data_IF_446040312264
#
_entry.id   IF_446040312264
#
_cell.length_a   1.000
_cell.length_b   1.000
_cell.length_c   1.000
_cell.angle_alpha   90.00
_cell.angle_beta   90.00
_cell.angle_gamma   90.00
#
_symmetry.space_group_name_H-M   'P 1'
#
loop_
_entity.id
_entity.type
_entity.pdbx_description
1 polymer ?
#
# COMPACT_ATOMS: atom_id res chain seq x y z
N UNK A 1 -12.83 15.90 12.34
CA UNK A 1 -12.28 16.24 11.59
C UNK A 1 -12.69 17.31 10.34
N UNK A 2 -12.00 17.81 10.09
CA UNK A 2 -12.42 18.75 8.81
C UNK A 2 -11.95 18.57 7.64
N UNK A 3 -12.56 18.84 6.13
CA UNK A 3 -12.55 18.52 5.06
C UNK A 3 -10.69 19.04 4.99
N UNK A 4 -10.27 20.47 5.80
CA UNK A 4 -9.54 20.86 5.24
C UNK A 4 -7.97 20.35 6.37
N UNK A 5 -8.74 19.48 7.01
CA UNK A 5 -7.84 18.92 8.42
C UNK A 5 -6.65 17.63 7.59
N UNK A 6 -7.44 17.22 6.57
CA UNK A 6 -6.82 15.98 5.62
C UNK A 6 -5.84 16.07 4.40
N UNK A 7 -5.79 17.31 4.14
CA UNK A 7 -4.72 17.80 3.25
C UNK A 7 -3.80 18.32 3.89
N UNK A 8 -2.08 18.22 3.20
CA UNK A 8 -1.00 18.61 3.81
C UNK A 8 -0.99 20.75 3.49
N UNK A 9 0.08 20.44 3.76
CA UNK A 9 0.28 21.85 4.10
C UNK A 9 0.93 22.24 2.90
N UNK A 10 1.47 23.47 2.10
CA UNK A 10 2.07 23.84 0.98
C UNK A 10 3.16 23.34 0.47
N UNK A 11 3.96 22.64 1.70
CA UNK A 11 5.29 21.76 2.00
C UNK A 11 5.28 20.41 1.71
N UNK A 12 3.62 19.70 1.97
CA UNK A 12 3.62 18.63 1.60
C UNK A 12 3.24 17.75 3.17
N UNK A 13 3.08 18.69 4.36
CA UNK A 13 3.11 18.11 5.94
C UNK A 13 1.40 18.32 6.31
N UNK A 14 1.44 16.87 6.89
CA UNK A 14 0.32 16.78 7.92
C UNK A 14 1.03 16.88 9.28
N UNK A 15 0.74 18.42 9.91
CA UNK A 15 1.38 18.16 11.18
C UNK A 15 2.59 18.32 10.66
N UNK A 16 3.89 17.44 11.90
CA UNK A 16 5.14 17.48 11.79
C UNK A 16 5.61 16.27 10.51
N UNK A 17 4.56 15.40 10.03
CA UNK A 17 5.15 14.70 8.95
C UNK A 17 4.97 15.07 7.59
N UNK A 18 5.48 14.30 6.96
CA UNK A 18 5.92 14.54 5.57
C UNK A 18 7.19 15.62 5.66
N UNK A 19 6.39 16.29 4.20
CA UNK A 19 7.73 17.46 4.13
C UNK A 19 9.00 16.77 2.60
N UNK A 20 10.21 17.41 2.43
CA UNK A 20 10.79 17.32 1.50
C UNK A 20 12.43 16.73 2.28
N UNK A 21 12.91 15.65 2.70
CA UNK A 21 14.22 15.34 3.04
C UNK A 21 14.72 14.83 2.18
N UNK A 22 15.12 15.40 1.42
CA UNK A 22 16.25 14.35 0.12
C UNK A 22 17.47 15.59 0.17
N UNK A 23 18.65 14.88 -0.47
CA UNK A 23 20.05 15.89 -1.10
C UNK A 23 18.92 16.98 -2.04
N UNK A 24 19.44 18.21 -2.40
CA UNK A 24 19.23 19.55 -2.90
C UNK A 24 19.69 18.74 -4.34
N UNK A 25 19.81 17.75 -4.84
CA UNK A 25 19.88 17.73 -6.07
C UNK A 25 18.56 17.02 -6.78
N UNK A 26 17.82 16.69 -6.00
CA UNK A 26 16.50 16.86 -5.65
C UNK A 26 15.07 17.54 -5.76
N UNK A 27 15.43 18.94 -4.94
CA UNK A 27 14.68 19.44 -4.91
C UNK A 27 13.59 20.19 -6.48
N UNK A 28 14.69 20.40 -6.95
CA UNK A 28 14.36 20.88 -8.19
C UNK A 28 12.84 19.87 -9.17
N UNK A 29 13.82 18.41 -9.43
CA UNK A 29 13.23 17.28 -10.14
C UNK A 29 11.69 17.84 -8.83
N UNK A 30 11.55 17.57 -7.76
CA UNK A 30 10.28 17.32 -6.82
C UNK A 30 9.70 18.54 -7.33
N UNK A 31 9.76 19.91 -7.11
CA UNK A 31 8.95 21.30 -7.56
C UNK A 31 8.92 20.75 -8.77
N UNK A 32 9.50 20.46 -10.19
CA UNK A 32 8.32 20.35 -11.16
C UNK A 32 7.50 18.90 -11.18
N UNK A 33 7.83 17.69 -10.34
CA UNK A 33 6.98 16.91 -10.30
C UNK A 33 5.63 17.37 -9.83
N UNK A 34 5.83 18.49 -8.87
CA UNK A 34 4.58 18.78 -8.06
C UNK A 34 3.75 19.84 -8.64
N UNK A 35 4.60 20.55 -9.21
CA UNK A 35 3.80 21.09 -10.65
C UNK A 35 3.04 20.26 -11.99
N UNK A 36 3.61 19.39 -12.23
CA UNK A 36 3.43 19.00 -13.11
C UNK A 36 2.09 18.17 -12.57
N UNK A 37 1.96 17.54 -10.97
CA UNK A 37 1.63 16.78 -10.45
C UNK A 37 -0.29 18.01 -10.06
N UNK A 38 -0.57 18.78 -10.03
CA UNK A 38 -1.34 19.66 -9.90
C UNK A 38 -1.79 20.25 -11.43
N UNK A 39 -1.14 20.52 -12.53
CA UNK A 39 -1.06 21.07 -13.58
C UNK A 39 -1.95 19.91 -14.22
N UNK A 40 -1.77 18.75 -14.08
CA UNK A 40 -2.66 17.44 -15.05
C UNK A 40 -3.61 17.50 -14.03
N UNK A 41 -3.69 17.21 -12.80
CA UNK A 41 -5.00 16.83 -11.80
C UNK A 41 -6.28 17.87 -12.04
N UNK A 42 -6.08 19.18 -12.32
CA UNK A 42 -6.91 20.45 -12.64
C UNK A 42 -7.59 20.27 -13.94
N UNK A 43 -6.56 19.40 -14.82
CA UNK A 43 -7.71 19.23 -16.25
C UNK A 43 -8.69 18.19 -16.29
N UNK A 44 -10.14 18.29 -16.66
CA UNK A 44 -10.60 17.47 -17.05
C UNK A 44 -10.19 16.13 -17.92
N UNK A 45 -9.38 16.55 -18.61
CA UNK A 45 -9.05 15.85 -19.94
C UNK A 45 -8.15 14.45 -18.98
N UNK A 46 -7.19 15.00 -17.93
CA UNK A 46 -6.33 13.68 -17.42
C UNK A 46 -7.11 12.95 -16.57
N UNK A 47 -8.35 13.35 -16.02
CA UNK A 47 -8.98 12.97 -15.31
C UNK A 47 -10.07 12.08 -15.91
N UNK A 48 -10.32 12.14 -17.35
CA UNK A 48 -11.37 11.00 -18.18
C UNK A 48 -10.29 10.34 -18.52
N UNK A 49 -9.06 10.16 -19.32
CA UNK A 49 -8.03 9.33 -19.87
C UNK A 49 -7.75 8.48 -18.11
N UNK A 50 -6.95 8.93 -17.46
CA UNK A 50 -7.04 8.54 -15.99
C UNK A 50 -8.60 7.00 -16.09
N UNK A 51 -9.54 7.95 -15.68
CA UNK A 51 -10.91 7.15 -15.51
C UNK A 51 -11.25 6.18 -16.38
N UNK A 52 -11.00 6.41 -17.80
CA UNK A 52 -10.68 5.35 -19.17
C UNK A 52 -10.06 4.40 -18.54
N UNK A 53 -8.99 4.20 -18.74
CA UNK A 53 -8.05 3.20 -18.29
C UNK A 53 -8.41 2.41 -16.81
N UNK A 54 -8.85 2.89 -15.93
CA UNK A 54 -9.51 2.35 -14.76
C UNK A 54 -10.36 1.87 -14.87
N UNK A 55 -11.61 2.26 -15.66
CA UNK A 55 -12.80 1.24 -16.00
C UNK A 55 -12.15 -0.12 -17.00
N UNK A 56 -11.61 0.52 -17.92
CA UNK A 56 -11.63 -0.30 -19.08
C UNK A 56 -9.96 -1.55 -19.33
N UNK A 57 -9.42 -0.99 -18.62
CA UNK A 57 -7.52 -1.37 -17.97
C UNK A 57 -7.78 -2.25 -17.04
N UNK A 58 -7.41 -1.55 -15.74
CA UNK A 58 -7.69 -2.14 -14.57
C UNK A 58 -9.22 -2.93 -14.24
N UNK A 59 -10.34 -2.90 -15.04
CA UNK A 59 -11.10 -3.58 -14.34
C UNK A 59 -12.63 -2.79 -13.69
N UNK A 60 -12.40 -1.99 -13.52
CA UNK A 60 -13.24 -0.78 -12.53
C UNK A 60 -14.60 -0.48 -12.85
N UNK A 61 -15.29 -0.25 -11.57
CA UNK A 61 -15.23 -1.01 -9.99
C UNK A 61 -14.98 -1.93 -9.62
N UNK A 62 -13.94 -1.99 -8.85
CA UNK A 62 -13.61 -4.15 -7.96
C UNK A 62 -15.33 -4.07 -7.73
N UNK A 63 -15.27 -5.20 -7.42
CA UNK A 63 -16.57 -5.80 -6.72
C UNK A 63 -16.44 -5.68 -4.71
N UNK A 64 -17.49 -5.17 -4.54
CA UNK A 64 -17.58 -5.19 -3.12
C UNK A 64 -18.61 -6.12 -2.59
N UNK A 65 -18.36 -7.40 -2.44
CA UNK A 65 -18.58 -8.82 -1.80
C UNK A 65 -19.05 -8.96 -0.86
N UNK A 66 -20.18 -9.88 -0.28
CA UNK A 66 -20.67 -10.15 0.99
C UNK A 66 -19.91 -11.60 0.75
N UNK A 67 -19.24 -11.21 2.32
CA UNK A 67 -18.71 -12.82 3.05
C UNK A 67 -19.67 -13.42 3.64
N UNK A 68 -20.56 -13.91 2.97
CA UNK A 68 -21.91 -14.65 4.19
C UNK A 68 -21.15 -15.86 4.97
N UNK A 69 -20.13 -16.91 4.80
CA UNK A 69 -19.44 -17.74 5.45
C UNK A 69 -19.27 -17.38 6.46
N UNK A 70 -17.88 -16.31 5.57
CA UNK A 70 -17.76 -15.78 6.65
C UNK A 70 -17.75 -14.87 8.09
N UNK A 71 -19.17 -14.27 7.53
CA UNK A 71 -20.17 -13.58 8.82
C UNK A 71 -20.53 -14.49 9.12
N UNK A 72 -21.14 -15.38 9.16
CA UNK A 72 -21.96 -16.62 9.83
C UNK A 72 -20.97 -17.08 10.30
N UNK A 73 -19.66 -17.33 10.16
CA UNK A 73 -18.66 -18.20 10.95
C UNK A 73 -18.47 -17.32 12.27
N UNK A 74 -17.99 -15.50 12.16
CA UNK A 74 -17.68 -15.22 13.19
C UNK A 74 -19.03 -14.48 14.04
N UNK A 75 -20.01 -14.68 13.83
CA UNK A 75 -21.46 -14.91 14.55
C UNK A 75 -21.74 -13.60 14.79
N UNK A 76 -21.22 -12.42 14.00
CA UNK A 76 -21.07 -11.13 14.47
C UNK A 76 -21.96 -10.16 13.41
N UNK A 77 -20.87 -9.14 13.05
CA UNK A 77 -21.18 -8.02 12.18
C UNK A 77 -20.90 -8.50 10.44
N UNK A 78 -21.57 -8.19 9.60
CA UNK A 78 -22.09 -8.58 7.97
C UNK A 78 -20.90 -8.07 7.43
N UNK A 79 -19.81 -8.99 7.32
CA UNK A 79 -18.49 -8.65 6.35
C UNK A 79 -18.50 -8.77 5.01
N UNK A 80 -17.77 -7.43 4.42
CA UNK A 80 -17.93 -6.87 3.31
C UNK A 80 -16.18 -7.06 3.03
N UNK A 81 -15.53 -7.53 1.57
CA UNK A 81 -14.64 -7.29 1.20
C UNK A 81 -14.60 -6.46 -0.20
N UNK A 82 -13.74 -5.19 -0.11
CA UNK A 82 -13.37 -4.87 -1.13
C UNK A 82 -12.49 -5.57 -2.11
N UNK A 83 -12.80 -6.23 -3.21
CA UNK A 83 -11.93 -6.85 -4.25
C UNK A 83 -10.96 -6.22 -4.76
N UNK A 84 -9.95 -5.80 -4.36
CA UNK A 84 -8.92 -5.09 -5.13
C UNK A 84 -8.06 -6.32 -5.68
N UNK A 85 -8.02 -7.65 -5.10
CA UNK A 85 -7.36 -8.41 -5.71
C UNK A 85 -8.06 -9.13 -7.29
N UNK A 86 -9.11 -8.64 -7.30
CA UNK A 86 -9.82 -8.65 -8.49
C UNK A 86 -9.05 -7.31 -9.89
N UNK A 87 -8.48 -6.53 -9.74
CA UNK A 87 -7.57 -5.91 -10.36
C UNK A 87 -7.01 -6.28 -11.33
N UNK A 88 -6.91 -5.54 -12.34
CA UNK A 88 -5.78 -5.88 -13.47
C UNK A 88 -4.26 -5.97 -13.06
N UNK A 89 -3.45 -7.17 -13.35
CA UNK A 89 -2.17 -7.32 -12.26
C UNK A 89 -2.39 -8.28 -10.73
N UNK A 90 -3.75 -7.95 -10.10
CA UNK A 90 -3.71 -8.90 -9.14
C UNK A 90 -3.86 -7.71 -8.07
N UNK A 91 -4.02 -6.75 -7.80
CA UNK A 91 -3.72 -5.73 -6.64
C UNK A 91 -4.00 -4.59 -7.25
N UNK A 92 -4.50 -3.90 -5.83
CA UNK A 92 -4.98 -1.86 -5.68
C UNK A 92 -3.54 -1.29 -7.07
N UNK A 93 -2.19 -2.15 -6.62
CA UNK A 93 -1.12 -1.39 -7.33
C UNK A 93 -1.23 -0.80 -8.92
N UNK A 94 -1.89 -1.11 -9.37
CA UNK A 94 -2.45 -0.56 -10.99
C UNK A 94 -3.20 1.02 -10.99
N UNK A 95 -3.82 0.98 -9.90
CA UNK A 95 -4.66 2.59 -10.01
C UNK A 95 -3.49 3.14 -9.79
N UNK A 96 -2.55 3.10 -9.02
CA UNK A 96 -1.20 4.54 -8.88
C UNK A 96 -0.27 4.15 -9.97
N UNK A 97 -0.52 3.70 -10.08
CA UNK A 97 0.96 2.96 -11.79
C UNK A 97 0.19 3.28 -12.52
N UNK A 98 -1.14 3.72 -13.25
CA UNK A 98 -1.48 4.34 -14.23
C UNK A 98 -1.91 5.72 -14.08
N UNK A 99 -1.92 6.34 -12.87
CA UNK A 99 -1.90 8.01 -12.45
C UNK A 99 -0.73 8.63 -12.92
N UNK A 100 0.87 7.60 -12.14
CA UNK A 100 1.88 7.99 -12.15
C UNK A 100 2.45 7.98 -13.80
N UNK A 101 2.35 7.17 -14.13
CA UNK A 101 2.76 6.76 -15.86
C UNK A 101 2.40 7.93 -16.64
N UNK A 102 0.95 8.00 -16.57
CA UNK A 102 -0.02 9.02 -17.34
C UNK A 102 1.15 10.42 -17.24
N UNK A 103 0.94 10.91 -15.95
CA UNK A 103 2.13 11.98 -15.35
C UNK A 103 3.76 12.07 -15.91
N UNK A 104 3.77 10.78 -15.98
CA UNK A 104 5.37 10.99 -16.69
C UNK A 104 5.33 11.21 -17.88
N UNK A 105 4.31 10.56 -18.85
CA UNK A 105 4.47 10.33 -20.16
C UNK A 105 3.90 12.40 -20.24
N UNK A 106 3.39 12.96 -19.72
CA UNK A 106 3.30 14.36 -19.52
C UNK A 106 4.38 15.25 -19.54
N UNK A 107 5.46 15.07 -18.22
CA UNK A 107 6.59 15.56 -18.13
C UNK A 107 7.36 14.99 -19.34
N UNK A 108 7.08 14.31 -20.73
CA UNK A 108 8.34 13.90 -21.31
C UNK A 108 9.07 12.81 -20.87
N UNK A 109 8.94 12.27 -20.26
CA UNK A 109 9.83 11.42 -19.45
C UNK A 109 9.94 9.79 -20.36
N UNK A 110 11.11 9.07 -20.58
CA UNK A 110 11.03 8.17 -21.32
C UNK A 110 11.46 6.96 -20.72
N UNK A 111 11.84 6.72 -19.56
CA UNK A 111 12.11 6.04 -18.84
C UNK A 111 11.85 6.18 -17.20
N UNK A 112 10.90 4.47 -16.77
CA UNK A 112 10.76 4.47 -15.85
C UNK A 112 11.04 3.28 -14.53
N UNK A 113 11.25 4.03 -13.71
CA UNK A 113 12.08 3.36 -12.63
C UNK A 113 10.95 2.68 -11.46
N UNK A 114 11.34 2.16 -10.57
CA UNK A 114 10.68 1.45 -9.41
C UNK A 114 11.35 0.34 -8.28
N UNK A 115 10.58 0.43 -7.33
CA UNK A 115 11.02 -0.72 -6.03
C UNK A 115 10.10 -1.27 -6.11
N UNK A 116 10.54 -2.56 -5.57
CA UNK A 116 9.63 -3.43 -5.32
C UNK A 116 10.00 -4.60 -4.08
N UNK A 117 9.30 -4.93 -3.10
CA UNK A 117 9.67 -5.94 -1.93
C UNK A 117 8.22 -7.13 -3.05
N UNK A 118 7.12 -7.12 -2.26
CA UNK A 118 6.32 -8.23 -2.40
C UNK A 118 6.59 -8.61 -4.45
N UNK A 119 6.94 -7.67 -4.82
CA UNK A 119 6.94 -7.41 -6.72
C UNK A 119 5.77 -7.37 -7.05
N UNK A 120 4.49 -6.93 -6.49
CA UNK A 120 3.35 -6.60 -7.06
C UNK A 120 3.52 -5.06 -7.75
N UNK A 121 4.25 -4.26 -6.80
CA UNK A 121 4.15 -2.99 -7.39
C UNK A 121 5.17 -3.15 -8.94
N UNK A 122 5.86 -3.35 -9.04
CA UNK A 122 6.90 -4.07 -9.98
C UNK A 122 6.43 -4.38 -11.13
N UNK A 123 5.16 -5.71 -11.18
CA UNK A 123 4.46 -6.25 -11.97
C UNK A 123 3.55 -4.94 -12.39
N UNK A 124 2.88 -4.12 -11.79
CA UNK A 124 2.04 -2.66 -11.97
C UNK A 124 3.09 -1.66 -12.75
N UNK A 125 3.76 -1.53 -12.28
CA UNK A 125 4.99 -0.73 -12.86
C UNK A 125 5.22 -1.41 -14.12
N UNK A 126 5.96 -2.18 -14.77
CA UNK A 126 6.38 -3.23 -15.90
C UNK A 126 4.71 -3.24 -16.84
N UNK A 127 3.57 -3.47 -16.51
CA UNK A 127 2.58 -3.69 -16.88
C UNK A 127 1.96 -2.05 -17.34
N UNK A 128 2.11 -1.25 -17.27
CA UNK A 128 1.91 -0.16 -17.60
C UNK A 128 3.08 0.56 -18.66
N UNK A 129 4.02 0.05 -18.14
CA UNK A 129 5.35 0.85 -19.12
C UNK A 129 5.26 -0.32 -20.16
N UNK A 130 4.75 -1.29 -20.25
CA UNK A 130 4.48 -2.02 -21.60
C UNK A 130 3.71 -1.57 -22.55
N UNK A 131 1.86 -1.01 -21.88
CA UNK A 131 1.18 -0.31 -22.03
C UNK A 131 1.38 0.69 -22.87
N UNK A 132 2.53 1.35 -22.45
CA UNK A 132 2.76 2.76 -22.97
C UNK A 132 3.94 3.14 -23.37
N UNK A 133 4.65 1.96 -24.25
CA UNK A 133 5.92 1.18 -24.81
C UNK A 133 7.19 2.15 -23.90
N UNK A 134 6.89 2.44 -22.38
CA UNK A 134 8.08 3.35 -21.82
C UNK A 134 9.37 1.93 -21.51
N UNK A 135 10.90 2.65 -21.68
CA UNK A 135 11.33 1.89 -20.66
C UNK A 135 11.50 1.17 -18.96
N UNK A 136 11.39 0.50 -18.72
CA UNK A 136 11.35 -0.01 -17.36
C UNK A 136 12.43 -0.29 -16.35
N UNK A 137 12.71 -0.20 -15.24
CA UNK A 137 14.18 -0.63 -14.28
C UNK A 137 13.12 -0.66 -13.17
N UNK A 138 12.95 -1.98 -12.50
CA UNK A 138 12.38 -2.17 -11.58
C UNK A 138 13.65 -3.11 -10.39
N UNK A 139 14.46 -2.32 -9.35
CA UNK A 139 14.58 -2.41 -8.24
C UNK A 139 14.46 -3.15 -7.17
N UNK A 140 14.76 -4.51 -7.20
CA UNK A 140 14.13 -5.56 -6.14
C UNK A 140 15.68 -6.35 -5.07
N UNK A 141 15.20 -6.29 -3.71
CA UNK A 141 16.26 -6.77 -2.95
C UNK A 141 16.50 -8.45 -3.23
N UNK A 142 17.86 -8.77 -3.31
CA UNK A 142 18.07 -10.27 -3.16
C UNK A 142 17.16 -11.40 -2.54
N UNK A 143 16.87 -10.82 -1.53
CA UNK A 143 16.08 -11.92 -0.41
C UNK A 143 14.45 -11.87 -1.06
N UNK A 144 14.10 -10.86 -1.56
CA UNK A 144 12.32 -10.45 -1.88
C UNK A 144 12.53 -11.16 -3.44
N UNK A 145 13.63 -11.34 -4.44
CA UNK A 145 13.36 -11.77 -5.75
C UNK A 145 13.30 -13.50 -5.16
N UNK A 146 13.95 -14.42 -4.12
CA UNK A 146 13.98 -15.55 -3.99
C UNK A 146 12.53 -15.82 -3.49
N UNK A 147 11.79 -14.79 -2.47
CA UNK A 147 10.81 -14.79 -1.47
C UNK A 147 9.37 -14.44 -2.81
N UNK A 148 9.50 -14.46 -4.14
CA UNK A 148 8.77 -13.30 -5.26
C UNK A 148 8.88 -13.75 -6.15
N UNK A 149 9.85 -15.05 -6.94
CA UNK A 149 10.16 -15.70 -8.33
C UNK A 149 9.50 -15.22 -9.18
N UNK A 150 7.73 -15.78 -8.94
CA UNK A 150 6.50 -15.93 -10.05
C UNK A 150 6.71 -14.46 -10.81
N UNK A 151 6.48 -13.22 -9.20
CA UNK A 151 6.77 -11.89 -9.58
C UNK A 151 7.57 -11.30 -10.55
N UNK A 152 8.68 -11.67 -10.13
CA UNK A 152 10.11 -11.53 -11.25
C UNK A 152 10.05 -11.93 -12.89
N UNK A 153 9.55 -13.17 -12.63
CA UNK A 153 9.42 -13.52 -14.27
C UNK A 153 8.44 -13.16 -14.91
N UNK A 154 6.92 -12.22 -14.18
CA UNK A 154 5.76 -11.61 -15.20
C UNK A 154 6.62 -10.17 -15.25
N UNK A 155 7.70 -9.42 -14.03
CA UNK A 155 8.36 -8.14 -14.87
C UNK A 155 8.95 -8.21 -16.07
N UNK A 156 9.75 -9.51 -15.59
CA UNK A 156 10.79 -9.72 -17.07
C UNK A 156 10.36 -10.06 -18.70
N UNK A 157 8.77 -11.05 -18.48
CA UNK A 157 7.71 -11.10 -19.64
C UNK A 157 7.24 -9.92 -19.77
N UNK A 158 6.78 -8.49 -18.87
CA UNK A 158 6.49 -7.86 -19.81
C UNK A 158 7.52 -6.84 -20.06
N UNK A 159 9.11 -7.00 -20.39
CA UNK A 159 9.70 -6.17 -20.57
C UNK A 159 10.48 -5.43 -20.04
N UNK A 160 10.32 -5.02 -18.81
CA UNK A 160 11.32 -4.85 -17.82
C UNK A 160 12.61 -5.57 -17.48
N UNK A 161 13.84 -4.49 -16.95
CA UNK A 161 14.80 -4.98 -16.26
C UNK A 161 14.31 -4.79 -14.81
N UNK A 162 14.57 -6.22 -14.50
CA UNK A 162 14.47 -6.32 -13.30
C UNK A 162 16.29 -6.75 -12.20
N UNK A 163 16.57 -5.31 -11.69
CA UNK A 163 17.27 -5.17 -10.81
C UNK A 163 17.81 -5.86 -9.72
N UNK A 164 18.96 -6.92 -9.53
CA UNK A 164 19.05 -7.22 -7.94
C UNK A 164 19.82 -6.29 -7.10
N UNK A 165 18.86 -5.91 -5.82
CA UNK A 165 20.05 -5.02 -4.99
C UNK A 165 20.45 -6.05 -3.69
N UNK A 166 22.22 -6.57 -3.71
CA UNK A 166 22.43 -7.74 -2.51
C UNK A 166 22.85 -6.50 -1.27
N UNK A 167 23.15 -4.92 -1.72
CA UNK A 167 23.39 -4.03 -0.40
C UNK A 167 22.32 -4.47 0.52
N UNK A 168 22.80 -4.36 1.72
CA UNK A 168 22.27 -3.76 3.01
C UNK A 168 21.47 -4.78 3.38
N UNK A 169 20.23 -5.63 4.15
CA UNK A 169 19.37 -6.07 4.59
C UNK A 169 18.87 -7.12 3.22
N UNK A 170 18.88 -6.11 2.03
CA UNK A 170 18.43 -7.08 0.49
C UNK A 170 17.09 -7.25 0.53
N UNK A 171 16.47 -6.10 1.16
CA UNK A 171 14.88 -6.22 0.90
C UNK A 171 14.25 -4.94 0.59
N UNK A 172 13.03 -4.67 0.08
CA UNK A 172 12.82 -3.82 -0.25
C UNK A 172 13.08 -2.10 0.59
N UNK A 173 13.30 -2.16 1.54
CA UNK A 173 14.38 -1.10 2.19
C UNK A 173 15.61 -0.31 0.90
N UNK A 174 16.57 -1.24 0.67
CA UNK A 174 17.98 -1.08 0.04
C UNK A 174 17.04 -1.18 -1.12
N UNK A 175 15.85 -1.68 -1.95
CA UNK A 175 16.11 -1.43 -3.35
C UNK A 175 15.10 -0.26 -3.53
N UNK A 176 14.56 0.65 -2.07
CA UNK A 176 14.36 2.15 -2.72
C UNK A 176 15.32 3.14 -2.83
N UNK A 177 16.68 2.31 -2.22
CA UNK A 177 18.12 3.50 -1.51
C UNK A 177 18.68 3.23 -3.09
N UNK A 178 18.73 2.11 -4.02
CA UNK A 178 19.25 2.20 -5.22
C UNK A 178 18.54 2.82 -6.19
N UNK A 179 16.87 2.62 -6.05
CA UNK A 179 15.73 3.30 -7.25
C UNK A 179 16.34 4.95 -6.60
N UNK A 180 16.07 5.13 -5.64
CA UNK A 180 16.48 6.94 -5.44
C UNK A 180 18.43 7.32 -5.96
N UNK A 181 19.37 6.16 -5.71
CA UNK A 181 20.61 7.12 -6.44
C UNK A 181 20.18 6.72 -8.37
N UNK A 182 19.97 5.89 -8.50
CA UNK A 182 19.39 5.79 -9.94
C UNK A 182 18.96 7.17 -10.55
N UNK A 183 17.79 8.18 -10.12
CA UNK A 183 16.91 9.12 -10.32
C UNK A 183 18.11 9.72 -9.64
N UNK A 184 18.43 10.18 -8.72
CA UNK A 184 19.31 11.50 -8.75
C UNK A 184 20.18 11.59 -9.93
N UNK A 185 20.81 10.20 -10.23
CA UNK A 185 21.62 10.22 -11.35
C UNK A 185 21.01 10.61 -13.18
N UNK A 186 20.09 10.24 -13.26
CA UNK A 186 19.33 10.38 -14.12
C UNK A 186 17.68 11.17 -14.04
N UNK A 187 17.63 11.81 -13.45
CA UNK A 187 16.63 12.60 -13.32
C UNK A 187 15.69 13.12 -14.86
N UNK A 188 16.68 14.03 -15.63
CA UNK A 188 16.01 14.45 -16.67
C UNK A 188 15.49 13.74 -17.19
N UNK A 189 15.35 12.28 -17.90
CA UNK A 189 15.32 11.75 -18.39
C UNK A 189 14.08 10.51 -17.88
N UNK A 190 14.46 10.03 -16.81
CA UNK A 190 13.62 9.09 -15.66
C UNK A 190 12.82 9.50 -14.72
N UNK A 191 11.49 9.14 -14.85
CA UNK A 191 10.60 9.03 -13.92
C UNK A 191 10.58 8.39 -12.44
N UNK A 192 10.51 8.43 -11.22
CA UNK A 192 10.73 7.58 -10.16
C UNK A 192 9.19 7.48 -9.62
N UNK A 193 8.89 6.03 -9.85
CA UNK A 193 7.38 5.71 -10.43
C UNK A 193 7.24 5.24 -8.95
N UNK A 194 6.55 5.43 -7.62
CA UNK A 194 6.97 5.64 -5.96
C UNK A 194 5.78 4.25 -5.97
N UNK A 195 5.74 3.23 -5.16
CA UNK A 195 4.76 2.46 -5.13
C UNK A 195 4.26 2.34 -3.92
N UNK A 196 4.35 3.42 -2.77
CA UNK A 196 3.04 3.55 -1.55
C UNK A 196 3.11 4.77 -1.25
N UNK A 197 1.98 5.19 -0.44
CA UNK A 197 2.08 6.53 0.06
C UNK A 197 2.73 7.56 0.95
N UNK A 198 3.95 7.10 0.50
CA UNK A 198 5.84 7.65 1.48
C UNK A 198 6.27 8.32 0.60
N UNK A 199 7.27 8.57 0.76
CA UNK A 199 8.99 8.95 0.43
C UNK A 199 8.55 11.06 0.10
N UNK A 200 9.12 11.92 -0.43
CA UNK A 200 8.95 12.84 -0.14
C UNK A 200 7.91 13.79 -0.74
N UNK A 201 7.47 14.64 -0.41
CA UNK A 201 6.12 15.36 -1.28
C UNK A 201 6.91 15.67 -2.70
N UNK A 202 5.59 15.02 -3.93
CA UNK A 202 4.46 15.21 -3.43
C UNK A 202 3.95 13.42 -3.05
N UNK A 203 4.46 13.28 -2.95
CA UNK A 203 4.15 11.31 -3.49
C UNK A 203 3.20 10.92 -2.58
N UNK A 204 3.24 11.31 -1.23
CA UNK A 204 2.18 10.89 -0.57
C UNK A 204 1.28 10.99 -0.71
N UNK A 205 0.79 12.58 -1.17
CA UNK A 205 -0.44 13.00 -1.65
C UNK A 205 -0.69 12.34 -2.58
N UNK A 206 0.15 11.94 -4.23
CA UNK A 206 -0.43 11.68 -5.11
C UNK A 206 -0.64 10.13 -5.32
N UNK A 207 -0.18 9.39 -4.75
CA UNK A 207 -0.36 7.86 -4.19
C UNK A 207 -1.51 7.71 -3.70
N UNK A 208 -1.77 8.55 -2.42
CA UNK A 208 -3.21 8.81 -1.84
C UNK A 208 -4.29 9.10 -3.09
N UNK A 209 -4.29 9.87 -3.58
CA UNK A 209 -5.33 10.65 -4.44
C UNK A 209 -5.92 9.26 -5.42
N UNK A 210 -4.60 8.69 -6.21
CA UNK A 210 -4.76 7.66 -6.83
C UNK A 210 -5.66 6.77 -6.94
N UNK A 211 -4.72 5.87 -4.84
CA UNK A 211 -5.84 4.92 -4.52
C UNK A 211 -7.47 5.34 -4.08
N UNK A 212 -7.51 6.58 -3.70
CA UNK A 212 -8.87 6.93 -3.33
C UNK A 212 -9.92 6.27 -3.85
N UNK A 213 -10.12 6.10 -5.49
CA UNK A 213 -10.44 5.38 -5.53
C UNK A 213 -11.54 4.02 -5.24
N UNK A 214 -10.88 3.23 -4.79
CA UNK A 214 -10.86 2.34 -3.48
C UNK A 214 -11.85 3.01 -2.87
N UNK A 215 -11.74 3.97 -2.05
CA UNK A 215 -12.70 4.01 -0.93
C UNK A 215 -14.20 4.90 -1.78
N UNK A 216 -13.80 5.63 -2.26
CA UNK A 216 -15.10 6.54 -3.37
C UNK A 216 -16.04 5.52 -3.90
N UNK A 217 -15.54 3.81 -4.23
CA UNK A 217 -16.22 3.16 -4.73
C UNK A 217 -16.82 2.03 -3.86
N UNK A 218 -16.25 2.40 -2.85
CA UNK A 218 -16.59 1.39 -1.82
C UNK A 218 -17.70 2.04 -0.94
N UNK A 219 -17.82 3.42 -0.39
CA UNK A 219 -18.77 4.09 -0.34
C UNK A 219 -19.76 4.65 -0.68
N UNK A 220 -20.34 4.16 -2.51
CA UNK A 220 -21.23 3.94 -3.30
C UNK A 220 -21.93 2.77 -3.11
N UNK A 221 -20.62 1.66 -3.37
CA UNK A 221 -21.35 0.40 -3.36
C UNK A 221 -21.69 -0.01 -1.31
N UNK A 222 -21.27 0.14 -0.76
CA UNK A 222 -22.02 -0.09 0.17
C UNK A 222 -23.31 0.68 1.03
N UNK A 223 -23.56 2.26 0.40
CA UNK A 223 -24.71 2.88 0.78
C UNK A 223 -25.90 2.12 -0.58
N UNK A 224 -25.53 1.55 -1.87
CA UNK A 224 -26.62 1.00 -2.56
C UNK A 224 -26.95 -0.52 -2.08
N UNK A 225 -26.22 -0.95 -0.85
CA UNK A 225 -26.41 -2.43 -0.75
C UNK A 225 -27.06 -2.11 1.16
N UNK A 226 -26.72 -1.48 2.03
CA UNK A 226 -26.87 -1.10 2.85
C UNK A 226 -27.56 0.09 3.61
N UNK A 227 -27.91 1.01 2.66
CA UNK A 227 -28.17 2.50 2.93
C UNK A 227 -27.74 3.05 3.78
N UNK A 228 -26.33 2.70 4.25
CA UNK A 228 -25.57 3.56 4.86
C UNK A 228 -24.50 3.22 4.87
N UNK A 229 -23.80 3.89 5.45
CA UNK A 229 -22.39 3.82 5.84
C UNK A 229 -21.83 2.76 6.73
N UNK A 230 -20.49 1.94 6.34
CA UNK A 230 -20.03 1.52 7.27
C UNK A 230 -19.71 1.71 9.09
N UNK A 231 -19.61 0.33 9.83
CA UNK A 231 -19.98 0.83 11.15
C UNK A 231 -17.70 0.54 11.31
N UNK A 232 -17.04 -0.01 10.33
CA UNK A 232 -15.88 -0.35 10.37
C UNK A 232 -15.22 -0.70 9.31
N UNK A 233 -14.39 0.43 9.05
CA UNK A 233 -13.06 0.07 7.65
C UNK A 233 -11.69 -0.44 8.02
N UNK A 234 -11.55 -1.86 7.60
CA UNK A 234 -10.09 -2.79 8.06
C UNK A 234 -9.34 -2.83 6.92
N UNK A 235 -7.61 -2.24 6.77
CA UNK A 235 -7.02 -2.71 5.95
C UNK A 235 -5.38 -3.11 6.48
N UNK A 236 -5.07 -3.47 5.68
CA UNK A 236 -3.20 -4.11 6.24
C UNK A 236 -2.52 -2.75 5.79
N UNK A 237 -1.25 -2.40 6.90
CA UNK A 237 -0.69 -1.15 6.51
C UNK A 237 0.77 -1.46 6.81
N UNK A 238 1.00 -1.67 5.26
CA UNK A 238 3.09 -1.73 4.96
C UNK A 238 3.02 -0.37 4.61
N UNK A 239 3.33 0.59 3.35
CA UNK A 239 3.69 1.83 3.40
C UNK A 239 2.16 2.63 3.21
N UNK A 240 1.02 1.65 3.42
CA UNK A 240 0.08 2.27 3.88
C UNK A 240 -0.69 2.31 2.48
N UNK A 241 -0.54 2.37 1.13
CA UNK A 241 -1.34 2.96 -0.06
C UNK A 241 -2.90 2.42 0.17
N UNK A 242 -3.04 1.07 0.08
CA UNK A 242 -4.10 0.91 -0.57
C UNK A 242 -4.70 0.95 0.94
N UNK A 243 -4.85 1.19 2.27
CA UNK A 243 -5.54 1.73 3.46
C UNK A 243 -5.78 3.22 3.56
N UNK A 244 -4.57 4.03 3.00
CA UNK A 244 -5.06 5.10 3.03
C UNK A 244 -6.21 5.75 1.83
N UNK A 245 -5.66 4.44 0.61
CA UNK A 245 -6.84 4.87 -0.77
C UNK A 245 -8.60 4.20 -0.33
N UNK A 246 -8.59 3.35 1.04
CA UNK A 246 -9.84 3.43 1.22
C UNK A 246 -10.39 4.02 2.51
N UNK A 247 -9.01 4.78 3.67
CA UNK A 247 -10.11 5.69 4.65
C UNK A 247 -10.25 6.90 4.02
N UNK A 248 -9.00 7.36 3.33
CA UNK A 248 -9.43 8.46 2.70
C UNK A 248 -11.09 9.53 2.59
N UNK A 249 -11.54 9.05 1.90
CA UNK A 249 -13.02 9.15 1.14
C UNK A 249 -14.15 9.28 2.64
N UNK A 250 -13.64 8.38 3.52
CA UNK A 250 -14.51 8.37 5.00
C UNK A 250 -13.82 9.49 5.90
N UNK A 251 -12.63 10.44 6.22
CA UNK A 251 -11.88 10.47 7.37
C UNK A 251 -13.25 11.55 7.58
N UNK A 252 -14.00 12.11 6.87
CA UNK A 252 -14.66 13.27 7.57
C UNK A 252 -15.87 12.71 8.66
N UNK A 253 -16.12 11.34 8.13
CA UNK A 253 -17.49 10.73 8.58
C UNK A 253 -16.87 10.13 9.95
N UNK A 254 -17.34 10.68 11.17
CA UNK A 254 -16.99 10.33 12.79
C UNK A 254 -17.16 9.29 13.39
N UNK A 255 -18.48 8.87 12.88
CA UNK A 255 -19.06 7.58 13.17
C UNK A 255 -18.55 5.57 12.17
N UNK A 256 -17.70 6.24 11.25
CA UNK A 256 -16.81 5.01 10.58
C UNK A 256 -15.76 4.87 11.44
N UNK A 257 -15.59 4.01 11.63
CA UNK A 257 -14.14 3.35 12.89
C UNK A 257 -13.36 3.38 11.38
N UNK A 258 -12.16 3.18 11.41
CA UNK A 258 -10.95 2.75 10.41
C UNK A 258 -9.59 2.33 11.57
N UNK A 259 -9.43 1.30 11.27
CA UNK A 259 -8.30 -0.10 11.62
C UNK A 259 -7.35 -0.38 10.59
N UNK A 260 -6.29 0.43 10.63
CA UNK A 260 -5.17 0.22 10.15
C UNK A 260 -4.07 -1.15 10.90
N UNK A 261 -4.20 -2.41 10.25
CA UNK A 261 -3.43 -3.32 11.04
C UNK A 261 -1.84 -4.16 10.01
N UNK A 262 -0.83 -3.68 11.18
CA UNK A 262 0.54 -3.72 10.55
C UNK A 262 0.52 -5.36 11.61
N UNK A 263 2.20 -5.22 10.54
CA UNK A 263 2.60 -6.94 10.62
C UNK A 263 3.82 -7.29 12.04
N UNK A 264 2.89 -7.81 12.90
CA UNK A 264 3.18 -8.18 13.96
C UNK A 264 4.21 -9.15 14.03
N UNK A 265 4.71 -9.84 13.05
CA UNK A 265 5.47 -10.81 12.81
C UNK A 265 5.83 -12.24 13.59
N UNK A 266 7.35 -12.36 14.18
CA UNK A 266 7.26 -13.43 15.17
C UNK A 266 7.01 -13.08 16.47
N UNK A 267 7.17 -11.60 16.79
CA UNK A 267 7.70 -11.47 18.48
C UNK A 267 8.00 -9.90 18.10
N UNK A 268 8.17 -9.45 19.14
CA UNK A 268 8.01 -8.30 20.11
C UNK A 268 9.19 -7.23 19.90
N UNK A 269 10.22 -8.08 19.53
CA UNK A 269 11.77 -7.71 19.27
C UNK A 269 12.54 -6.67 18.15
N UNK A 270 13.13 -5.19 18.40
CA UNK A 270 13.19 -5.26 16.72
C UNK A 270 14.19 -6.57 15.96
N UNK A 271 13.55 -5.95 14.96
CA UNK A 271 13.95 -7.51 13.84
C UNK A 271 12.95 -8.58 13.80
N UNK A 272 11.91 -8.55 14.61
CA UNK A 272 11.09 -9.87 14.68
C UNK A 272 9.76 -9.40 14.56
N UNK A 273 9.20 -8.22 13.65
CA UNK A 273 8.17 -7.20 13.36
C UNK A 273 8.17 -6.10 12.73
N UNK A 274 7.07 -5.65 12.33
CA UNK A 274 7.18 -4.35 11.26
C UNK A 274 5.76 -3.50 11.93
N UNK A 275 5.69 -3.84 13.16
CA UNK A 275 4.89 -2.56 13.82
C UNK A 275 5.33 -1.18 13.86
N UNK A 276 5.19 0.09 13.65
CA UNK A 276 5.67 1.26 13.61
C UNK A 276 5.28 1.33 14.55
N UNK A 277 3.78 1.62 14.95
CA UNK A 277 3.06 2.82 16.10
C UNK A 277 3.22 2.05 17.64
N UNK A 278 4.11 0.74 17.94
CA UNK A 278 4.42 0.11 18.60
C UNK A 278 6.10 1.17 19.39
N UNK A 279 5.51 1.92 20.19
CA UNK A 279 6.66 2.45 21.31
C UNK A 279 7.81 1.52 21.68
N UNK A 280 6.74 0.42 22.43
CA UNK A 280 8.26 -0.39 23.02
C UNK A 280 8.92 -1.61 22.20
N UNK A 281 8.58 -1.48 20.62
CA UNK A 281 9.04 -2.14 19.27
C UNK A 281 10.22 -1.12 19.26
N UNK A 282 10.19 0.03 19.43
CA UNK A 282 10.95 0.92 18.83
C UNK A 282 10.69 1.95 17.50
N UNK A 283 9.14 1.89 17.50
CA UNK A 283 8.58 2.63 16.92
C UNK A 283 8.52 4.03 17.04
N UNK A 284 8.96 5.29 16.55
CA UNK A 284 9.21 6.44 16.78
C UNK A 284 9.36 7.59 15.49
N UNK A 285 8.84 8.72 15.80
CA UNK A 285 9.25 10.24 14.74
C UNK A 285 10.60 9.67 14.18
N UNK A 286 10.78 10.20 12.25
CA UNK A 286 12.32 9.87 12.26
C UNK A 286 12.33 10.20 10.77
N UNK A 287 13.08 10.24 10.32
CA UNK A 287 13.48 10.66 8.65
C UNK A 287 13.72 9.05 8.10
N UNK A 288 12.71 8.84 6.75
CA UNK A 288 13.66 7.63 5.77
C UNK A 288 13.46 7.60 4.84
N UNK A 289 13.32 7.85 3.83
CA UNK A 289 13.39 7.81 2.33
C UNK A 289 12.44 9.24 1.75
N UNK A 290 13.18 10.17 2.43
CA UNK A 290 12.67 11.92 1.89
C UNK A 290 11.46 12.02 2.92
N UNK A 291 10.82 11.06 3.60
CA UNK A 291 9.56 11.85 4.39
C UNK A 291 10.14 12.07 5.79
N UNK A 292 9.33 12.90 6.95
CA UNK A 292 9.15 12.86 8.37
C UNK A 292 8.02 11.56 8.30
N UNK A 293 8.67 10.40 9.57
CA UNK A 293 6.69 9.74 9.37
C UNK A 293 7.40 9.08 11.00
N UNK A 294 6.70 7.85 11.28
CA UNK A 294 7.27 6.92 12.33
C UNK A 294 8.05 5.66 11.62
N UNK A 295 9.46 5.44 11.89
CA UNK A 295 10.34 4.70 11.92
C UNK A 295 10.53 3.61 13.01
N UNK A 296 10.92 2.38 12.51
CA UNK A 296 11.57 1.55 13.56
C UNK A 296 12.66 2.32 13.65
N UNK A 297 13.28 1.97 14.91
CA UNK A 297 14.70 2.69 15.06
C UNK A 297 15.42 2.11 16.10
N UNK A 298 16.63 1.15 16.35
CA UNK A 298 16.95 1.09 17.35
C UNK A 298 17.47 1.98 18.57
N UNK A 299 17.90 2.00 19.78
CA UNK A 299 18.38 2.66 20.83
C UNK A 299 19.28 4.26 20.62
N UNK A 300 20.23 3.53 19.00
CA UNK A 300 20.90 4.78 18.79
C UNK A 300 20.64 5.30 17.46
N UNK A 301 19.18 5.40 17.47
CA UNK A 301 18.60 5.98 15.97
C UNK A 301 19.09 5.43 14.82
N UNK A 302 19.48 4.12 14.41
CA UNK A 302 19.69 4.04 13.34
C UNK A 302 18.29 2.91 13.06
N UNK A 303 17.97 2.89 11.63
CA UNK A 303 16.92 2.36 11.14
C UNK A 303 16.98 0.39 11.42
N UNK A 304 15.79 -0.03 11.92
CA UNK A 304 16.10 -1.38 12.59
C UNK A 304 15.83 -2.23 11.29
N UNK A 305 16.48 -3.23 10.95
CA UNK A 305 15.74 -4.65 10.26
C UNK A 305 14.34 -4.94 11.30
N UNK A 306 13.43 -5.38 10.14
CA UNK A 306 12.16 -5.90 10.24
C UNK A 306 11.98 -7.29 9.56
N UNK A 307 10.78 -7.75 10.27
CA UNK A 307 10.34 -8.79 9.58
C UNK A 307 8.83 -8.75 9.59
N UNK A 308 8.59 -9.54 8.52
CA UNK A 308 7.01 -10.30 8.13
C UNK A 308 6.75 -11.35 7.35
N UNK A 309 5.76 -12.62 7.40
CA UNK A 309 5.62 -13.74 6.59
C UNK A 309 5.35 -12.76 4.88
N UNK A 310 4.96 -11.97 5.29
CA UNK A 310 4.65 -10.85 3.82
C UNK A 310 5.25 -9.99 3.51
N UNK A 311 6.14 -9.76 2.56
CA UNK A 311 7.06 -9.14 1.90
C UNK A 311 6.16 -7.82 1.58
N UNK A 312 5.33 -7.54 1.28
CA UNK A 312 4.80 -6.45 1.49
C UNK A 312 4.50 -5.51 2.64
N UNK A 313 4.47 -6.03 3.79
CA UNK A 313 4.37 -5.38 5.28
C UNK A 313 5.79 -5.41 5.83
N UNK A 314 6.91 -5.82 5.11
CA UNK A 314 8.64 -6.09 5.33
C UNK A 314 9.32 -4.60 5.80
N UNK A 315 8.76 -3.67 5.99
CA UNK A 315 9.49 -1.94 6.18
C UNK A 315 9.04 -1.35 7.33
N UNK A 316 9.98 -1.10 7.59
CA UNK A 316 10.83 0.01 8.90
C UNK A 316 9.59 0.94 9.00
N UNK A 317 9.08 1.55 8.12
CA UNK A 317 8.19 2.95 7.86
C UNK A 317 7.05 2.91 7.54
N UNK A 318 6.17 3.88 7.73
CA UNK A 318 4.94 3.94 7.16
C UNK A 318 4.66 5.28 6.57
N UNK A 319 3.60 5.55 5.96
CA UNK A 319 2.99 6.67 4.92
C UNK A 319 2.79 8.42 6.03
N UNK A 320 3.41 9.23 5.89
CA UNK A 320 3.09 10.42 6.71
C UNK A 320 1.81 10.72 6.74
N UNK A 321 0.80 10.72 6.20
CA UNK A 321 -0.80 10.79 6.77
C UNK A 321 -0.96 9.72 7.62
N UNK A 322 -0.62 8.39 7.44
CA UNK A 322 -0.90 7.29 8.95
C UNK A 322 -0.06 8.06 10.13
N UNK A 323 0.77 8.81 9.78
CA UNK A 323 1.25 8.64 10.94
C UNK A 323 0.91 10.22 11.49
N UNK A 324 -0.16 10.74 10.77
CA UNK A 324 -0.68 12.13 11.68
C UNK A 324 -2.32 11.75 11.73
N UNK A 325 -2.59 10.90 11.06
CA UNK A 325 -3.86 9.80 11.74
C UNK A 325 -3.85 8.99 12.67
N UNK A 326 -2.44 8.56 12.98
CA UNK A 326 -2.60 7.73 14.60
C UNK A 326 -2.37 9.04 15.39
N UNK A 327 -1.50 9.96 15.79
CA UNK A 327 -1.29 11.24 16.33
C UNK A 327 -2.56 11.88 16.69
N UNK A 328 -3.54 12.12 15.66
CA UNK A 328 -4.85 12.75 16.15
C UNK A 328 -6.06 11.60 16.56
N UNK A 329 -5.60 10.50 16.53
CA UNK A 329 -6.85 9.58 17.01
C UNK A 329 -7.52 9.11 15.87
N UNK A 330 -7.57 9.54 15.05
CA UNK A 330 -8.48 9.46 13.73
C UNK A 330 -8.47 8.28 12.58
N UNK A 331 -7.04 7.14 13.32
CA UNK A 331 -7.26 5.92 12.73
C UNK A 331 -6.36 5.08 13.88
N UNK A 332 -7.29 4.03 14.16
CA UNK A 332 -6.54 2.70 15.00
C UNK A 332 -5.59 2.18 14.08
N UNK A 333 -4.37 1.81 15.38
CA UNK A 333 -3.50 0.99 14.70
C UNK A 333 -3.44 -0.46 15.07
N UNK A 334 -3.82 -1.41 14.87
CA UNK A 334 -3.26 -2.76 15.45
C UNK A 334 -2.47 -3.47 14.75
N UNK A 335 -1.52 -4.39 15.68
CA UNK A 335 -0.97 -5.44 14.95
C UNK A 335 -0.93 -6.67 14.57
N UNK A 336 -1.11 -8.26 13.90
CA UNK A 336 -1.37 -9.45 13.97
C UNK A 336 -0.05 -9.98 13.70
N UNK A 337 0.59 -11.37 14.28
CA UNK A 337 1.54 -12.14 14.00
C UNK A 337 1.12 -12.96 12.95
N UNK A 338 2.59 -13.66 12.20
CA UNK A 338 2.60 -14.12 11.15
C UNK A 338 1.68 -15.71 11.58
N UNK A 339 1.62 -15.75 12.51
CA UNK A 339 0.75 -17.13 12.54
C UNK A 339 -0.61 -16.93 12.35
N UNK A 340 -1.30 -15.66 12.85
CA UNK A 340 -2.87 -15.21 13.20
C UNK A 340 -3.14 -14.99 11.26
N UNK A 341 -2.10 -14.28 10.62
CA UNK A 341 -2.70 -14.14 9.10
C UNK A 341 -2.03 -15.24 8.38
N UNK A 342 -1.30 -16.27 8.71
CA UNK A 342 -1.57 -17.57 7.83
C UNK A 342 -2.77 -18.19 8.20
N UNK A 343 -3.40 -18.20 9.38
CA UNK A 343 -4.56 -19.37 10.12
C UNK A 343 -5.31 -18.32 9.51
N UNK A 344 -6.21 -17.09 8.95
CA UNK A 344 -7.12 -16.25 8.13
C UNK A 344 -6.72 -16.67 6.65
N UNK A 345 -5.41 -16.54 6.52
CA UNK A 345 -5.19 -17.01 4.77
C UNK A 345 -5.81 -18.09 4.32
N UNK A 346 -5.86 -18.87 5.48
CA UNK A 346 -6.30 -20.20 5.18
C UNK A 346 -8.22 -20.24 5.65
N UNK A 347 -8.37 -19.95 6.56
CA UNK A 347 -10.30 -19.67 6.67
C UNK A 347 -10.61 -18.89 5.72
N UNK A 348 -10.06 -17.65 5.25
CA UNK A 348 -10.80 -17.19 3.95
C UNK A 348 -10.69 -17.55 2.67
N UNK A 349 -10.27 -18.60 2.08
CA UNK A 349 -9.78 -19.94 1.49
C UNK A 349 -10.72 -21.06 1.25
N UNK A 350 -10.84 -21.20 2.61
CA UNK A 350 -12.09 -22.09 2.58
C UNK A 350 -13.38 -21.75 2.92
N UNK A 351 -13.54 -20.44 3.53
CA UNK A 351 -14.33 -19.89 3.69
C UNK A 351 -15.72 -19.63 2.97
N UNK A 352 -14.47 -19.08 1.68
CA UNK A 352 -14.99 -18.03 0.68
C UNK A 352 -14.57 -18.07 -0.54
N UNK A 353 -13.87 -19.61 -0.60
CA UNK A 353 -12.90 -19.90 -1.66
C UNK A 353 -11.85 -18.40 -2.47
N UNK A 354 -11.48 -17.46 -1.77
CA UNK A 354 -10.40 -16.70 -1.99
C UNK A 354 -9.35 -16.87 -1.12
N UNK A 355 -8.56 -16.54 -2.14
CA UNK A 355 -7.15 -16.83 -2.03
C UNK A 355 -6.32 -15.45 -1.91
N UNK A 356 -6.43 -14.76 -0.81
CA UNK A 356 -5.99 -13.43 -0.24
C UNK A 356 -4.29 -13.37 -0.36
N UNK A 357 -3.62 -12.43 -0.83
CA UNK A 357 -1.96 -12.20 -0.23
C UNK A 357 -2.18 -11.59 0.79
N UNK A 358 -1.09 -12.31 2.22
CA UNK A 358 -0.72 -12.49 2.81
C UNK A 358 -0.68 -11.15 3.40
N UNK A 359 -0.34 -10.29 2.89
CA UNK A 359 -0.71 -8.58 2.99
C UNK A 359 -2.21 -8.31 3.87
N UNK A 360 -3.03 -8.99 3.16
CA UNK A 360 -4.66 -8.69 3.17
C UNK A 360 -5.10 -9.40 4.27
N UNK A 361 -4.46 -10.81 4.36
CA UNK A 361 -4.59 -11.96 5.21
C UNK A 361 -4.64 -11.17 6.57
N UNK A 362 -3.79 -10.43 6.79
CA UNK A 362 -3.70 -9.62 8.56
C UNK A 362 -4.77 -8.84 8.60
N UNK A 363 -4.95 -7.90 7.48
CA UNK A 363 -6.32 -7.41 7.96
C UNK A 363 -8.05 -8.14 8.21
N UNK A 364 -7.43 -9.35 7.22
CA UNK A 364 -8.60 -10.43 8.16
C UNK A 364 -8.66 -11.13 9.38
N UNK A 365 -7.46 -11.14 10.19
CA UNK A 365 -6.82 -11.93 11.04
C UNK A 365 -7.84 -11.02 12.16
N UNK A 366 -7.60 -9.97 11.93
CA UNK A 366 -7.93 -8.96 12.71
C UNK A 366 -9.41 -8.24 13.00
N UNK A 367 -10.03 -8.43 11.45
CA UNK A 367 -11.58 -8.46 11.02
C UNK A 367 -12.36 -9.36 12.47
N UNK A 368 -11.96 -10.70 12.28
CA UNK A 368 -12.23 -11.44 12.71
C UNK A 368 -12.29 -11.24 14.72
N UNK A 369 -11.60 -10.49 15.38
CA UNK A 369 -11.56 -9.90 16.48
C UNK A 369 -13.15 -8.99 16.38
N UNK A 370 -12.79 -8.06 15.22
CA UNK A 370 -13.73 -7.10 15.22
C UNK A 370 -15.09 -7.28 15.36
N UNK A 371 -15.41 -8.22 14.45
CA UNK A 371 -16.90 -8.71 13.82
C UNK A 371 -17.29 -9.84 15.17
N UNK A 372 -16.45 -9.89 16.11
CA UNK A 372 -17.10 -11.05 17.06
C UNK A 372 -17.68 -10.15 18.24
N UNK A 373 -17.28 -8.89 18.45
CA UNK A 373 -17.66 -8.21 18.93
C UNK A 373 -18.72 -7.36 18.94
N UNK A 374 -19.41 -7.24 17.50
CA UNK A 374 -20.21 -6.25 16.87
C UNK A 374 -21.58 -7.00 16.47
N UNK A 375 -22.97 -6.74 16.46
CA UNK A 375 -24.21 -7.02 16.36
C UNK A 375 -24.44 -7.29 15.00
N UNK A 376 -24.92 -8.31 14.53
CA UNK A 376 -25.51 -8.80 12.99
C UNK A 376 -26.07 -7.58 12.26
N UNK A 377 -26.32 -6.39 12.85
CA UNK A 377 -26.83 -5.41 12.00
C UNK A 377 -25.85 -4.35 12.04
N UNK A 378 -24.62 -4.59 12.14
CA UNK A 378 -23.75 -4.07 12.13
C UNK A 378 -22.60 -4.05 10.87
N UNK A 379 -21.61 -2.96 10.14
CA UNK A 379 -21.35 -3.64 8.99
C UNK A 379 -19.91 -3.29 8.89
N UNK A 380 -18.57 -4.21 8.37
CA UNK A 380 -17.23 -4.16 8.54
C UNK A 380 -16.94 -4.44 7.19
N UNK A 381 -16.21 -3.53 6.50
CA UNK A 381 -15.43 -3.72 5.31
C UNK A 381 -14.06 -3.73 5.11
N UNK A 382 -14.08 -4.71 4.67
CA UNK A 382 -12.11 -5.27 4.43
C UNK A 382 -11.68 -4.87 3.08
N UNK A 383 -10.56 -4.24 3.40
CA UNK A 383 -9.91 -3.78 1.63
C UNK A 383 -9.05 -5.45 1.87
N UNK A 384 -9.14 -6.00 0.65
CA UNK A 384 -8.53 -7.05 -0.08
C UNK A 384 -7.77 -7.02 -1.09
N UNK A 385 -6.82 -6.61 -0.49
CA UNK A 385 -5.49 -5.29 -1.12
C UNK A 385 -4.78 -6.32 -2.83
N UNK A 386 -4.80 -7.26 -2.66
CA UNK A 386 -4.34 -8.29 -3.85
C UNK A 386 -4.14 -9.69 -3.62
N UNK A 387 -4.22 -11.01 -4.41
CA UNK A 387 -4.74 -12.14 -4.41
C UNK A 387 -3.31 -12.74 -4.13
N UNK A 388 -3.18 -13.81 -3.40
CA UNK A 388 -2.33 -14.84 -3.00
C UNK A 388 -1.50 -15.77 -3.93
N UNK A 389 -1.83 -15.59 -5.22
CA UNK A 389 -1.17 -17.15 -5.90
C UNK A 389 0.28 -16.65 -6.00
N UNK A 390 0.94 -14.79 -5.59
CA UNK A 390 2.31 -14.89 -5.29
C UNK A 390 2.46 -15.69 -3.98
N UNK A 391 1.77 -16.38 -3.11
CA UNK A 391 2.25 -16.15 -1.48
C UNK A 391 1.76 -17.71 -1.47
N UNK A 392 1.42 -18.66 -2.43
CA UNK A 392 1.16 -20.33 -2.02
C UNK A 392 2.56 -21.10 -1.96
N UNK A 393 3.36 -20.74 -2.55
CA UNK A 393 4.46 -21.51 -1.89
C UNK A 393 5.49 -21.33 -0.57
N UNK A 394 4.56 -19.93 -0.47
CA UNK A 394 5.37 -19.53 0.77
C UNK A 394 4.70 -20.43 2.02
N UNK A 395 3.26 -20.15 1.93
CA UNK A 395 2.26 -20.83 2.53
C UNK A 395 2.26 -21.95 2.65
N UNK A 396 2.51 -23.08 1.82
CA UNK A 396 2.54 -24.38 1.47
C UNK A 396 4.37 -25.09 2.68
N UNK A 397 5.20 -24.06 2.55
CA UNK A 397 6.13 -24.34 3.05
C UNK A 397 6.43 -24.02 4.62
N UNK A 398 4.91 -22.78 4.96
CA UNK A 398 5.28 -22.83 6.32
C UNK A 398 4.33 -24.20 6.58
N UNK A 399 3.16 -24.40 6.19
CA UNK A 399 2.52 -25.81 6.48
C UNK A 399 3.26 -26.94 6.66
N UNK A 400 4.11 -27.35 6.01
CA UNK A 400 4.67 -28.31 5.46
C UNK A 400 6.26 -28.71 7.34
N UNK A 401 5.94 -27.12 7.65
CA UNK A 401 6.66 -27.38 9.04
C UNK A 401 6.20 -27.06 10.45
N UNK A 402 4.78 -26.94 10.37
CA UNK A 402 3.73 -26.86 11.73
C UNK A 402 3.15 -28.37 11.49
#
# INVERSE_FOLDING_TARGET
MKISDTQPDDLGHWGRYGGRFVPETLMAPLEELTAAYFSATSEPAFQAQLDELLRNYSGRPTPLFHAERLSKNWAGARVYLKREDLSHTGSHKINNTLGQVLLARRMGKKRIIAETGAGQHGVATATVCALFGLECTVYMGAEDIKRQNLNVFRMKLLGAEVREVTAGSRTLKDAINEALRDWVTNVADTYYLLGSALGPHPYPLMVRNFQSVIGRETRTQIVEREGRLPDALIACVGGGSNSIGLFHPFLSDPNVRMIGVEAGGRGNSLGDHATRFNETGGGRPGVLHGTMSYVLQDGRGQIAGTHSVSAGLDYPAIGPEHAYLHDTGRVEYVSVSDSEALAAFHELARLEGIIPALESAHAVAHARRVASDMTSDQVIVINLSGRGDKDVETVSAQDSRA
#
